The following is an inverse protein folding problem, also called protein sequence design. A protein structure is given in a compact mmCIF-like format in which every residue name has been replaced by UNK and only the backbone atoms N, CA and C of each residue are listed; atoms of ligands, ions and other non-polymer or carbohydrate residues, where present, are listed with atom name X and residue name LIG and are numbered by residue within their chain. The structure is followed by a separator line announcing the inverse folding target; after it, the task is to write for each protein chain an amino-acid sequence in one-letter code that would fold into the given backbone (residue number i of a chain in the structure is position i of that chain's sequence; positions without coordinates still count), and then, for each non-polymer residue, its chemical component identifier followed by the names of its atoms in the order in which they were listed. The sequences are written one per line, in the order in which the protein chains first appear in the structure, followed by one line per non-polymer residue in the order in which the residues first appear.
data_IF_500198001378
#
_entry.id   IF_500198001378
#
_cell.length_a   1.000
_cell.length_b   1.000
_cell.length_c   1.000
_cell.angle_alpha   90.00
_cell.angle_beta   90.00
_cell.angle_gamma   90.00
#
_symmetry.space_group_name_H-M   'P 1'
#
loop_
_entity.id
_entity.type
_entity.pdbx_description
1 polymer ?
#
# COMPACT_ATOMS: atom_id res chain seq x y z
N UNK A 1 11.88 -18.75 19.43
CA UNK A 1 10.14 -18.34 19.05
C UNK A 1 9.62 -17.17 18.57
N UNK A 2 9.32 -17.38 17.36
CA UNK A 2 8.75 -16.34 16.43
C UNK A 2 7.49 -16.06 17.37
N UNK A 3 7.33 -14.53 18.04
CA UNK A 3 5.89 -14.57 18.98
C UNK A 3 4.91 -14.58 17.80
N UNK A 4 3.47 -15.04 18.27
CA UNK A 4 3.04 -14.87 17.44
C UNK A 4 1.61 -13.73 17.60
N UNK A 5 1.63 -12.68 16.96
CA UNK A 5 1.47 -11.46 16.64
C UNK A 5 -0.16 -11.19 15.92
N UNK A 6 -0.94 -10.93 17.05
CA UNK A 6 -2.23 -11.06 16.97
C UNK A 6 -2.83 -9.58 15.60
N UNK A 7 -3.22 -9.97 14.46
CA UNK A 7 -3.42 -8.94 13.43
C UNK A 7 -4.32 -7.74 13.61
N UNK A 8 -5.59 -7.80 15.01
CA UNK A 8 -5.99 -7.09 15.58
C UNK A 8 -5.58 -5.63 16.12
N UNK A 9 -4.83 -6.19 16.95
CA UNK A 9 -4.20 -5.58 18.08
C UNK A 9 -2.73 -4.96 17.93
N UNK A 10 -1.73 -6.24 17.41
CA UNK A 10 -0.45 -6.02 17.29
C UNK A 10 0.39 -6.83 18.64
N UNK A 11 -0.42 -6.65 19.35
CA UNK A 11 0.22 -7.68 20.55
C UNK A 11 0.23 -9.29 20.22
N UNK A 12 1.41 -9.75 21.19
CA UNK A 12 1.49 -10.67 21.45
C UNK A 12 0.06 -11.87 22.11
N UNK A 13 -0.32 -12.83 21.04
CA UNK A 13 -1.69 -13.76 21.76
C UNK A 13 -0.89 -15.27 22.30
N UNK A 14 -1.55 -15.71 22.84
CA UNK A 14 -1.50 -16.99 23.78
C UNK A 14 -1.57 -18.14 22.96
N UNK A 15 -3.14 -18.19 22.02
CA UNK A 15 -3.39 -19.11 21.13
C UNK A 15 -4.49 -18.50 20.46
N UNK A 16 -4.81 -19.02 19.28
CA UNK A 16 -5.94 -18.78 18.11
C UNK A 16 -7.34 -20.24 19.33
N UNK A 17 -8.63 -18.99 19.36
CA UNK A 17 -9.94 -20.17 19.83
C UNK A 17 -10.73 -20.21 18.37
N UNK A 18 -11.06 -21.16 18.53
CA UNK A 18 -12.21 -21.83 17.25
C UNK A 18 -13.32 -21.68 18.13
N UNK A 19 -14.47 -20.93 17.22
CA UNK A 19 -16.01 -21.29 17.82
C UNK A 19 -16.81 -21.40 16.92
N UNK A 20 -17.87 -22.66 16.76
CA UNK A 20 -18.96 -22.28 15.76
C UNK A 20 -19.83 -22.34 16.61
N UNK A 21 -20.58 -21.22 15.20
CA UNK A 21 -22.15 -20.74 15.79
C UNK A 21 -23.32 -20.73 14.64
N UNK A 22 -24.32 -21.62 14.73
CA UNK A 22 -25.17 -20.99 13.51
C UNK A 22 -24.61 -21.92 11.88
N UNK A 23 -23.44 -22.64 12.15
CA UNK A 23 -23.12 -23.25 11.02
C UNK A 23 -21.67 -22.64 10.48
N UNK A 24 -21.70 -21.60 11.19
CA UNK A 24 -20.40 -20.35 10.85
C UNK A 24 -19.16 -20.56 12.12
N UNK A 25 -17.78 -20.84 11.40
CA UNK A 25 -16.67 -20.62 12.13
C UNK A 25 -16.46 -19.64 12.47
N UNK A 26 -16.07 -19.16 13.59
CA UNK A 26 -15.18 -17.77 13.98
C UNK A 26 -13.85 -18.08 14.81
N UNK A 27 -12.56 -17.00 14.76
CA UNK A 27 -11.92 -17.38 15.48
C UNK A 27 -11.54 -15.93 15.90
N UNK A 28 -11.17 -16.46 17.18
CA UNK A 28 -10.47 -15.35 18.34
C UNK A 28 -8.99 -15.16 18.67
N UNK A 29 -8.14 -14.17 19.00
CA UNK A 29 -7.10 -14.20 19.09
C UNK A 29 -7.35 -13.98 21.15
N UNK A 30 -6.94 -14.98 21.96
CA UNK A 30 -7.08 -15.28 23.28
C UNK A 30 -5.17 -14.65 23.60
N UNK A 31 -5.60 -13.74 24.28
CA UNK A 31 -4.48 -12.91 25.01
C UNK A 31 -4.54 -12.89 26.74
N UNK A 32 -3.64 -13.93 27.14
CA UNK A 32 -3.20 -14.19 28.22
C UNK A 32 -1.99 -13.35 28.97
N UNK A 33 -2.42 -12.55 30.00
CA UNK A 33 -1.94 -11.69 30.58
C UNK A 33 -2.18 -11.68 32.61
N UNK A 34 -0.69 -11.38 32.82
CA UNK A 34 -0.90 -10.95 34.68
C UNK A 34 -1.39 -9.33 34.62
N UNK A 35 -2.64 -9.06 35.58
CA UNK A 35 -3.09 -8.16 36.09
C UNK A 35 -1.74 -7.48 36.88
N UNK A 36 -0.66 -5.89 36.59
CA UNK A 36 0.25 -5.83 37.39
C UNK A 36 0.29 -5.32 38.75
N UNK A 37 -1.39 -4.79 39.12
CA UNK A 37 -1.42 -4.68 40.31
C UNK A 37 -2.11 -5.40 41.32
N UNK A 38 -2.89 -7.33 40.78
CA UNK A 38 -3.44 -7.77 41.31
C UNK A 38 -2.52 -8.69 41.64
N UNK A 39 -1.80 -9.80 40.67
CA UNK A 39 -0.63 -10.65 40.17
C UNK A 39 -1.83 -11.47 39.34
N UNK A 40 -3.31 -11.22 38.95
CA UNK A 40 -4.19 -12.36 39.10
C UNK A 40 -4.33 -12.27 37.14
N UNK A 41 -4.24 -13.77 36.84
CA UNK A 41 -4.41 -13.69 35.88
C UNK A 41 -5.76 -13.41 34.91
N UNK A 42 -5.70 -12.61 33.87
CA UNK A 42 -6.72 -11.98 32.98
C UNK A 42 -6.56 -12.46 31.43
N UNK A 43 -7.94 -12.49 30.72
CA UNK A 43 -8.10 -12.65 29.65
C UNK A 43 -8.73 -12.02 28.40
N UNK A 44 -8.31 -11.64 27.63
CA UNK A 44 -8.56 -10.59 26.61
C UNK A 44 -8.78 -11.62 25.54
N UNK A 45 -10.13 -11.58 24.64
CA UNK A 45 -10.20 -11.96 23.23
C UNK A 45 -10.11 -11.14 22.21
N UNK A 46 -9.57 -11.24 21.36
CA UNK A 46 -9.19 -10.24 19.99
C UNK A 46 -10.42 -10.83 18.81
N UNK A 47 -11.60 -10.58 18.55
CA UNK A 47 -12.30 -11.41 17.51
C UNK A 47 -11.78 -11.11 16.15
N UNK A 48 -11.39 -12.56 15.47
CA UNK A 48 -10.69 -12.25 14.11
C UNK A 48 -11.67 -12.32 12.86
N UNK A 49 -12.49 -12.15 12.91
CA UNK A 49 -13.62 -12.68 12.06
C UNK A 49 -14.48 -14.31 11.88
N UNK A 50 -14.94 -14.47 10.87
CA UNK A 50 -15.09 -15.97 10.46
C UNK A 50 -14.08 -16.16 10.09
N UNK A 51 -14.11 -17.38 9.46
CA UNK A 51 -13.80 -18.57 8.17
C UNK A 51 -13.79 -17.60 7.29
N UNK A 52 -15.61 -17.76 6.63
CA UNK A 52 -15.42 -16.61 5.36
C UNK A 52 -16.77 -15.81 5.84
N UNK A 53 -16.61 -14.46 5.58
CA UNK A 53 -17.98 -14.11 5.57
C UNK A 53 -18.97 -13.96 4.24
N UNK A 54 -19.76 -15.15 4.13
CA UNK A 54 -20.78 -15.38 3.52
C UNK A 54 -21.71 -14.10 2.58
N UNK A 55 -22.29 -13.55 3.73
CA UNK A 55 -23.66 -12.83 3.26
C UNK A 55 -23.11 -11.41 2.43
N UNK A 56 -21.57 -10.71 3.17
CA UNK A 56 -20.82 -9.83 2.65
C UNK A 56 -20.21 -9.80 1.06
N UNK A 57 -19.78 -11.19 1.06
CA UNK A 57 -18.96 -11.68 -0.32
C UNK A 57 -19.94 -12.10 -1.52
N UNK A 58 -21.29 -12.24 -0.98
CA UNK A 58 -22.56 -12.04 -2.18
C UNK A 58 -22.49 -10.47 -2.50
N UNK A 59 -22.57 -9.51 -1.99
CA UNK A 59 -22.49 -8.33 -2.98
C UNK A 59 -21.44 -7.94 -3.61
N UNK A 60 -20.01 -8.79 -3.39
CA UNK A 60 -19.17 -8.60 -4.13
C UNK A 60 -18.92 -9.42 -4.97
N UNK A 61 -19.68 -10.49 -5.68
CA UNK A 61 -19.04 -11.15 -6.65
C UNK A 61 -18.96 -10.78 -8.09
N UNK A 62 -19.01 -10.00 -8.60
CA UNK A 62 -18.62 -9.38 -9.65
C UNK A 62 -17.12 -8.90 -9.68
N UNK A 63 -16.87 -8.55 -8.77
CA UNK A 63 -15.77 -8.55 -8.41
C UNK A 63 -14.83 -9.84 -7.91
N UNK A 64 -15.66 -10.59 -7.67
CA UNK A 64 -14.72 -11.98 -7.63
C UNK A 64 -13.95 -12.12 -6.04
N UNK A 65 -14.58 -11.16 -5.18
CA UNK A 65 -13.78 -11.27 -3.51
C UNK A 65 -14.91 -12.36 -3.03
N UNK A 66 -14.36 -13.09 -2.03
CA UNK A 66 -14.87 -13.82 -1.09
C UNK A 66 -13.51 -13.00 0.02
N UNK A 67 -14.75 -12.40 1.02
CA UNK A 67 -13.95 -11.73 2.24
C UNK A 67 -13.34 -13.01 3.08
N UNK A 68 -12.49 -12.88 3.74
CA UNK A 68 -12.12 -13.56 5.15
C UNK A 68 -11.42 -12.88 6.63
N UNK A 69 -11.59 -13.50 7.58
CA UNK A 69 -10.88 -13.07 8.45
C UNK A 69 -9.77 -12.61 8.71
N UNK A 70 -9.06 -11.72 9.34
CA UNK A 70 -8.15 -11.09 9.72
C UNK A 70 -6.72 -12.44 10.18
N UNK A 71 -6.95 -13.85 10.38
CA UNK A 71 -6.50 -14.72 10.49
C UNK A 71 -5.63 -15.33 9.47
N UNK A 72 -6.48 -15.44 8.44
CA UNK A 72 -5.58 -15.03 7.18
C UNK A 72 -5.00 -14.06 6.92
N UNK A 73 -3.58 -14.81 6.82
CA UNK A 73 -2.87 -13.72 6.41
C UNK A 73 -2.47 -13.54 4.21
N UNK A 74 -2.99 -14.45 3.75
CA UNK A 74 -3.12 -14.05 2.61
C UNK A 74 -4.59 -13.74 1.71
N UNK A 75 -4.94 -13.64 2.40
CA UNK A 75 -6.66 -13.15 1.87
C UNK A 75 -6.00 -11.46 1.56
N UNK A 76 -5.19 -10.65 1.81
CA UNK A 76 -4.30 -9.46 1.22
C UNK A 76 -4.17 -9.52 -0.19
N UNK A 77 -3.35 -10.41 -0.56
CA UNK A 77 -2.76 -10.76 -2.02
C UNK A 77 -4.24 -11.38 -2.67
N UNK A 78 -5.00 -12.38 -2.32
CA UNK A 78 -5.70 -12.91 -2.73
C UNK A 78 -7.11 -11.37 -3.62
N UNK A 79 -7.10 -10.97 -2.35
CA UNK A 79 -8.19 -9.94 -2.73
C UNK A 79 -7.66 -8.88 -4.03
N UNK A 80 -6.35 -8.63 -3.70
CA UNK A 80 -5.80 -8.10 -4.63
C UNK A 80 -6.02 -8.42 -6.39
N UNK A 81 -5.39 -9.66 -6.37
CA UNK A 81 -5.62 -10.75 -7.19
C UNK A 81 -7.16 -10.76 -8.21
N UNK A 82 -8.29 -10.92 -7.24
CA UNK A 82 -9.59 -10.80 -7.76
C UNK A 82 -9.60 -8.85 -7.83
N UNK A 83 -9.35 -8.17 -7.67
CA UNK A 83 -9.42 -6.87 -8.25
C UNK A 83 -8.51 -6.46 -9.33
N UNK A 84 -7.42 -7.08 -9.50
CA UNK A 84 -6.72 -7.19 -10.88
C UNK A 84 -7.32 -7.71 -11.72
N UNK A 85 -7.87 -8.78 -11.54
CA UNK A 85 -8.72 -9.19 -12.82
C UNK A 85 -9.90 -9.01 -13.14
N UNK A 86 -10.76 -8.15 -11.99
CA UNK A 86 -11.74 -7.52 -12.19
C UNK A 86 -11.77 -6.18 -13.40
N UNK A 87 -10.65 -5.67 -12.40
CA UNK A 87 -9.94 -4.36 -13.32
C UNK A 87 -9.87 -4.93 -14.90
N UNK A 88 -9.51 -6.30 -15.42
CA UNK A 88 -9.17 -6.48 -16.96
C UNK A 88 -10.38 -6.63 -17.69
N UNK A 89 -11.93 -6.60 -16.94
CA UNK A 89 -13.13 -6.78 -17.49
C UNK A 89 -13.81 -5.66 -17.77
N UNK A 90 -13.90 -4.36 -17.01
CA UNK A 90 -14.46 -3.52 -16.20
C UNK A 90 -14.26 -2.21 -17.87
N UNK A 91 -15.03 -1.71 -17.75
CA UNK A 91 -15.03 -0.51 -19.00
C UNK A 91 -14.08 0.74 -17.47
N UNK A 92 -13.16 1.06 -17.83
CA UNK A 92 -11.93 2.38 -17.11
C UNK A 92 -12.54 3.17 -18.13
N UNK A 93 -12.85 4.62 -17.41
CA UNK A 93 -11.93 6.08 -18.53
C UNK A 93 -11.13 6.50 -18.22
N UNK A 94 -10.36 7.10 -18.78
CA UNK A 94 -9.26 7.63 -19.36
C UNK A 94 -8.22 7.72 -18.06
N UNK A 95 -9.00 8.75 -17.17
CA UNK A 95 -8.46 9.33 -16.10
C UNK A 95 -8.14 8.06 -14.87
N UNK A 96 -9.71 7.27 -14.56
CA UNK A 96 -9.32 6.30 -13.81
C UNK A 96 -8.35 4.90 -13.85
N UNK A 97 -8.06 4.90 -15.68
CA UNK A 97 -7.32 3.76 -15.60
C UNK A 97 -5.51 4.58 -15.37
N UNK A 98 -5.46 6.01 -15.99
CA UNK A 98 -4.37 6.64 -15.11
C UNK A 98 -3.72 6.53 -13.95
N UNK A 99 -4.84 6.82 -13.41
CA UNK A 99 -4.70 6.94 -11.72
C UNK A 99 -4.44 5.12 -10.89
N UNK A 100 -5.34 4.29 -11.39
CA UNK A 100 -4.76 2.78 -11.62
C UNK A 100 -3.31 2.53 -11.65
N UNK A 101 -2.88 2.91 -12.63
CA UNK A 101 -1.86 2.31 -13.64
C UNK A 101 -0.50 2.99 -12.53
N UNK A 102 -0.48 4.25 -12.35
CA UNK A 102 0.24 5.19 -11.28
C UNK A 102 0.61 4.52 -10.20
N UNK A 103 -0.16 4.27 -9.50
CA UNK A 103 -0.74 3.65 -8.36
C UNK A 103 0.24 1.86 -8.31
N UNK A 104 -0.10 1.21 -9.13
CA UNK A 104 0.45 -0.33 -9.61
C UNK A 104 1.87 0.34 -9.56
N UNK A 105 2.62 1.41 -10.85
CA UNK A 105 3.67 1.75 -10.97
C UNK A 105 3.98 1.78 -9.34
N UNK A 106 4.05 2.72 -8.88
CA UNK A 106 4.78 3.03 -7.48
C UNK A 106 4.17 2.13 -6.57
N UNK A 107 3.61 0.96 -6.15
CA UNK A 107 3.50 0.20 -5.14
C UNK A 107 4.54 -1.11 -5.71
N UNK A 108 4.75 -1.14 -7.30
CA UNK A 108 5.73 -2.10 -8.16
C UNK A 108 7.22 -2.04 -7.62
N UNK A 109 7.36 -0.92 -7.79
CA UNK A 109 8.95 -0.26 -7.57
C UNK A 109 9.23 -0.15 -6.12
N UNK A 110 7.87 0.28 -5.38
CA UNK A 110 8.42 -0.06 -3.54
C UNK A 110 8.59 -1.58 -2.98
N UNK A 111 8.20 -2.68 -4.09
CA UNK A 111 7.95 -4.09 -3.52
C UNK A 111 9.47 -4.57 -4.18
N UNK A 112 9.71 -3.83 -5.59
CA UNK A 112 10.86 -4.42 -5.90
C UNK A 112 12.13 -3.78 -5.45
N UNK A 113 12.25 -3.16 -4.63
CA UNK A 113 13.37 -2.04 -4.18
C UNK A 113 13.80 -1.20 -5.39
N UNK A 114 13.30 -0.90 -6.35
CA UNK A 114 13.64 0.30 -7.28
C UNK A 114 14.22 1.64 -6.88
N UNK A 115 15.10 2.09 -7.11
CA UNK A 115 15.85 3.68 -7.42
C UNK A 115 14.92 4.52 -8.34
N UNK A 116 14.79 5.95 -8.40
CA UNK A 116 14.35 6.90 -8.94
C UNK A 116 15.40 6.17 -10.36
N UNK A 117 15.19 6.36 -11.43
CA UNK A 117 15.71 6.21 -12.92
C UNK A 117 16.05 6.92 -13.70
N UNK A 118 17.09 7.32 -13.59
CA UNK A 118 17.75 9.24 -14.75
C UNK A 118 17.55 8.99 -15.90
N UNK A 119 17.70 8.18 -16.67
CA UNK A 119 16.98 7.75 -18.02
C UNK A 119 15.41 7.94 -18.29
N UNK A 120 14.82 7.18 -17.05
CA UNK A 120 13.35 6.93 -17.25
C UNK A 120 12.32 8.22 -17.01
N UNK A 121 13.24 8.46 -16.07
CA UNK A 121 12.53 10.38 -15.93
C UNK A 121 12.81 11.20 -16.68
N UNK A 122 13.93 11.29 -17.25
CA UNK A 122 14.11 12.26 -18.52
C UNK A 122 13.80 11.95 -19.45
N UNK A 123 13.07 10.73 -20.02
CA UNK A 123 12.59 10.30 -20.85
C UNK A 123 10.76 11.03 -20.56
N UNK A 124 10.41 10.59 -19.98
CA UNK A 124 8.77 11.01 -18.95
C UNK A 124 9.10 12.85 -18.89
N UNK A 125 10.13 12.96 -18.73
CA UNK A 125 9.79 14.78 -18.77
C UNK A 125 9.55 15.67 -20.04
N UNK A 126 11.14 14.78 -20.54
CA UNK A 126 11.04 15.43 -22.48
C UNK A 126 9.72 15.32 -23.20
N UNK A 127 9.08 14.18 -23.16
CA UNK A 127 7.91 13.75 -23.64
C UNK A 127 6.36 14.56 -23.30
N UNK A 128 6.52 14.51 -21.84
CA UNK A 128 5.23 15.17 -21.04
C UNK A 128 5.38 16.64 -21.12
N UNK A 129 6.22 17.18 -20.60
CA UNK A 129 6.80 18.83 -20.23
C UNK A 129 7.92 19.37 -21.36
N UNK A 130 8.13 18.73 -22.04
CA UNK A 130 9.10 19.51 -23.28
C UNK A 130 10.55 19.60 -22.37
N UNK A 131 10.22 19.29 -20.79
CA UNK A 131 11.52 19.88 -19.86
C UNK A 131 12.61 18.97 -20.16
N UNK A 132 13.84 19.02 -20.28
CA UNK A 132 14.80 18.47 -20.70
C UNK A 132 16.19 18.82 -19.40
N UNK A 133 16.33 18.54 -17.97
CA UNK A 133 17.47 18.90 -17.06
C UNK A 133 18.66 18.35 -17.79
N UNK A 134 19.47 19.75 -17.18
CA UNK A 134 21.01 19.27 -17.52
C UNK A 134 21.57 18.50 -16.72
N UNK A 135 20.63 18.67 -14.92
CA UNK A 135 21.36 18.54 -13.89
C UNK A 135 20.54 17.35 -13.25
N UNK A 136 21.19 16.13 -12.92
CA UNK A 136 20.67 15.28 -11.84
C UNK A 136 21.37 14.92 -10.75
N UNK A 137 20.89 15.42 -9.37
CA UNK A 137 21.94 15.24 -8.20
C UNK A 137 21.09 13.97 -7.07
N UNK A 138 21.40 12.70 -7.21
CA UNK A 138 21.41 11.83 -6.14
C UNK A 138 21.75 12.64 -5.14
N UNK A 139 20.54 12.52 -4.25
CA UNK A 139 20.49 12.70 -2.42
C UNK A 139 20.05 11.69 -1.45
N UNK A 140 20.70 12.14 -0.51
CA UNK A 140 19.67 10.96 0.44
C UNK A 140 19.33 11.75 1.50
N UNK A 141 17.80 10.85 1.80
CA UNK A 141 17.55 11.73 3.07
C UNK A 141 16.58 10.97 4.04
N UNK A 142 16.51 10.92 5.07
CA UNK A 142 16.40 9.43 6.18
C UNK A 142 16.19 8.23 5.39
N UNK A 143 17.77 7.66 5.08
CA UNK A 143 18.17 6.61 4.74
C UNK A 143 17.04 6.44 3.25
N UNK A 144 16.41 7.26 2.56
CA UNK A 144 16.08 6.95 0.70
C UNK A 144 16.72 7.84 0.03
N UNK A 145 17.07 7.04 -1.05
CA UNK A 145 17.45 7.81 -2.36
C UNK A 145 16.41 8.56 -2.86
N UNK A 146 16.85 10.14 -3.07
CA UNK A 146 15.86 10.47 -3.71
C UNK A 146 17.13 11.37 -5.42
N UNK A 147 16.13 11.82 -6.43
CA UNK A 147 16.60 12.58 -7.31
C UNK A 147 16.17 13.99 -7.67
N UNK A 148 17.21 14.95 -6.96
CA UNK A 148 17.20 16.50 -7.00
C UNK A 148 17.13 16.91 -8.58
N UNK A 149 16.03 17.68 -9.25
CA UNK A 149 16.13 18.06 -9.98
C UNK A 149 16.01 19.41 -10.36
N UNK A 150 17.05 20.28 -10.80
CA UNK A 150 16.87 21.89 -10.68
C UNK A 150 16.10 22.28 -11.80
N UNK A 151 14.78 23.38 -12.03
CA UNK A 151 14.45 23.51 -12.72
C UNK A 151 13.74 25.23 -12.87
N UNK A 152 13.69 25.96 -13.84
CA UNK A 152 13.72 27.54 -14.15
C UNK A 152 12.33 28.18 -12.99
N UNK A 153 11.86 27.56 -12.57
CA UNK A 153 10.72 27.93 -11.59
C UNK A 153 9.21 27.14 -11.15
N UNK A 154 8.46 27.59 -9.99
CA UNK A 154 7.79 26.66 -8.87
C UNK A 154 6.57 26.23 -10.65
N UNK A 155 6.12 26.91 -11.12
CA UNK A 155 5.36 26.34 -12.09
C UNK A 155 5.89 24.99 -13.08
N UNK A 156 6.67 25.63 -13.19
CA UNK A 156 7.97 24.47 -14.12
C UNK A 156 7.91 22.97 -13.34
N UNK A 157 8.39 23.14 -11.88
CA UNK A 157 8.58 22.36 -10.60
C UNK A 157 7.42 21.25 -10.68
N UNK A 158 6.03 22.38 -10.45
CA UNK A 158 4.63 21.65 -10.08
C UNK A 158 4.08 20.92 -11.48
N UNK A 159 4.45 21.19 -12.77
CA UNK A 159 4.24 20.46 -13.91
C UNK A 159 4.96 18.97 -14.10
N UNK A 160 6.55 19.47 -13.96
CA UNK A 160 7.41 17.91 -13.57
C UNK A 160 6.94 17.14 -12.36
N UNK A 161 6.83 17.62 -10.97
CA UNK A 161 6.31 16.84 -10.45
C UNK A 161 4.72 16.28 -10.85
N UNK A 162 3.77 16.93 -11.51
CA UNK A 162 1.99 16.18 -11.88
C UNK A 162 2.45 15.25 -12.91
N UNK A 163 3.46 15.17 -13.75
CA UNK A 163 3.80 14.53 -15.05
C UNK A 163 4.74 13.06 -14.42
N UNK A 164 5.53 13.08 -13.34
CA UNK A 164 6.11 12.09 -12.45
C UNK A 164 5.12 11.41 -11.78
N UNK A 165 4.29 11.59 -11.40
CA UNK A 165 3.54 11.26 -10.42
C UNK A 165 2.34 10.51 -11.15
N UNK A 166 2.10 10.84 -12.27
CA UNK A 166 1.30 9.88 -13.29
C UNK A 166 2.06 8.86 -13.80
N UNK A 167 3.22 8.34 -13.46
CA UNK A 167 4.54 7.37 -14.05
C UNK A 167 4.75 6.92 -12.21
N UNK A 168 3.97 6.81 -11.24
CA UNK A 168 4.16 6.21 -9.88
C UNK A 168 5.58 6.54 -9.31
N UNK A 169 6.22 7.87 -9.65
CA UNK A 169 7.04 8.13 -8.63
C UNK A 169 6.47 9.24 -7.45
N UNK A 170 7.46 9.22 -6.83
CA UNK A 170 6.75 10.34 -5.43
C UNK A 170 7.90 11.59 -6.05
N UNK A 171 6.94 13.05 -5.79
CA UNK A 171 7.47 14.11 -6.26
C UNK A 171 7.34 14.97 -5.20
N UNK A 172 8.06 15.65 -4.97
CA UNK A 172 7.97 17.42 -3.78
C UNK A 172 8.99 18.30 -4.03
N UNK A 173 8.01 19.34 -4.83
CA UNK A 173 8.73 20.36 -4.49
C UNK A 173 9.31 21.57 -3.69
N UNK A 174 10.76 21.98 -3.76
CA UNK A 174 11.37 22.89 -2.95
C UNK A 174 10.55 23.96 -2.18
N UNK A 175 10.90 24.60 -1.44
CA UNK A 175 10.27 25.56 -0.63
C UNK A 175 10.60 27.06 -1.79
N UNK A 176 11.71 26.94 -2.14
CA UNK A 176 11.80 28.17 -3.18
C UNK A 176 11.26 28.19 -4.55
N UNK A 177 10.82 26.40 -4.93
CA UNK A 177 10.24 26.35 -5.90
C UNK A 177 10.99 25.93 -6.89
N UNK A 178 12.34 25.95 -7.12
CA UNK A 178 13.42 25.99 -7.97
C UNK A 178 14.03 24.65 -8.00
N UNK A 179 13.33 23.81 -7.43
CA UNK A 179 13.96 22.36 -7.23
C UNK A 179 12.75 21.33 -7.30
N UNK A 180 12.93 19.79 -7.77
CA UNK A 180 11.90 18.86 -7.12
C UNK A 180 13.11 17.79 -6.89
N UNK A 181 12.35 17.27 -5.41
CA UNK A 181 12.73 15.81 -4.98
C UNK A 181 11.93 14.61 -5.58
N UNK A 182 12.41 13.62 -6.33
CA UNK A 182 11.53 12.70 -6.94
C UNK A 182 12.28 11.27 -6.41
N UNK A 183 11.23 10.11 -5.31
CA UNK A 183 11.70 9.57 -5.13
C UNK A 183 10.47 8.04 -5.87
N UNK A 184 11.12 7.30 -5.19
CA UNK A 184 9.90 6.08 -5.58
C UNK A 184 8.92 5.84 -4.38
#
# INVERSE_FOLDING_TARGET
MSLKICPRCGQPYSWIERRESRGNVYYYAVHVYKDPQTGKRRVKKCYLGPEEYEYVSRLHIKEGLTLKGLRDSQRALEYLDALIAYLQTVELDSSLRRALGARFMRIGRILLGLEPDISEISEILRVRTGFAPVVYRPVEVQGRRLLEISTPGREKSEEVCRALVEYGYSCRVSEDGLKVYVGV
#
